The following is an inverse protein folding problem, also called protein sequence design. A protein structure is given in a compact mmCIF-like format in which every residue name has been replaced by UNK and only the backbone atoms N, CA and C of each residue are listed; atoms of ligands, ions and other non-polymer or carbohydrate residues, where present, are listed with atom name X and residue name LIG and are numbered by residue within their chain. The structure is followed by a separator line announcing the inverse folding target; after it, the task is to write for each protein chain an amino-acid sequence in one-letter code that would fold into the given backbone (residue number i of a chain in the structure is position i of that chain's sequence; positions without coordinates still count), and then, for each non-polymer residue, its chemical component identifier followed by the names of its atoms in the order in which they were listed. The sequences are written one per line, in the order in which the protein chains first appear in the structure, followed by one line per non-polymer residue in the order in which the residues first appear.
data_IF_291344205965
#
_entry.id   IF_291344205965
#
_cell.length_a   1.000
_cell.length_b   1.000
_cell.length_c   1.000
_cell.angle_alpha   90.00
_cell.angle_beta   90.00
_cell.angle_gamma   90.00
#
_symmetry.space_group_name_H-M   'P 1'
#
loop_
_entity.id
_entity.type
_entity.pdbx_description
1 polymer ?
#
# COMPACT_ATOMS: atom_id res chain seq x y z
N UNK A 1 20.86 17.79 18.63
CA UNK A 1 20.09 18.20 18.65
C UNK A 1 18.64 18.59 19.24
N UNK A 2 18.95 19.55 20.09
CA UNK A 2 17.75 20.12 20.68
C UNK A 2 16.80 20.92 20.63
N UNK A 3 15.08 21.16 20.38
CA UNK A 3 14.35 21.92 19.75
C UNK A 3 14.35 22.83 21.21
N UNK A 4 13.78 24.39 21.05
CA UNK A 4 13.33 25.48 21.94
C UNK A 4 11.77 24.28 22.07
N UNK A 5 11.49 24.84 23.20
CA UNK A 5 10.21 24.35 23.87
C UNK A 5 8.63 24.88 22.55
N UNK A 6 8.63 26.32 22.82
CA UNK A 6 8.07 26.88 21.54
C UNK A 6 7.99 26.15 20.31
N UNK A 7 9.34 25.42 19.47
CA UNK A 7 9.25 25.04 18.13
C UNK A 7 8.68 23.31 18.72
N UNK A 8 9.29 22.79 19.06
CA UNK A 8 8.53 21.31 19.81
C UNK A 8 6.87 21.88 19.67
N UNK A 9 6.43 22.54 20.20
CA UNK A 9 5.30 22.43 20.37
C UNK A 9 4.18 22.99 19.51
N UNK A 10 5.24 23.91 18.13
CA UNK A 10 4.61 24.36 17.44
C UNK A 10 4.42 22.59 16.09
N UNK A 11 5.58 22.03 15.99
CA UNK A 11 5.97 21.78 15.11
C UNK A 11 5.09 19.96 15.58
N UNK A 12 4.95 19.58 16.76
CA UNK A 12 4.18 18.78 17.11
C UNK A 12 2.21 19.19 17.03
N UNK A 13 1.97 20.22 17.13
CA UNK A 13 0.95 20.80 16.74
C UNK A 13 0.48 20.74 15.14
N UNK A 14 1.46 20.74 14.32
CA UNK A 14 1.46 20.24 13.23
C UNK A 14 0.54 18.88 12.76
N UNK A 15 1.51 17.71 13.48
CA UNK A 15 1.07 16.77 13.58
C UNK A 15 -0.40 16.24 13.70
N UNK A 16 -1.18 17.32 14.47
CA UNK A 16 -2.48 16.63 15.14
C UNK A 16 -3.02 16.87 14.45
N UNK A 17 -4.21 16.01 13.79
CA UNK A 17 -5.31 15.71 12.60
C UNK A 17 -6.59 16.88 13.48
N UNK A 18 -6.50 17.70 12.98
CA UNK A 18 -8.18 18.20 13.27
C UNK A 18 -9.37 17.74 12.84
N UNK A 19 -10.20 18.16 13.58
CA UNK A 19 -11.82 17.37 13.55
C UNK A 19 -12.37 17.59 12.32
N UNK A 20 -13.01 16.82 11.44
CA UNK A 20 -13.98 16.42 10.78
C UNK A 20 -12.71 15.99 9.47
N UNK A 21 -11.32 16.00 9.63
CA UNK A 21 -10.07 15.45 8.53
C UNK A 21 -10.11 14.12 9.18
N UNK A 22 -9.85 13.30 7.59
CA UNK A 22 -9.73 11.92 7.75
C UNK A 22 -8.00 11.47 7.77
N UNK A 23 -7.56 10.73 8.52
CA UNK A 23 -6.17 10.33 8.70
C UNK A 23 -5.87 9.50 7.20
N UNK A 24 -5.02 10.06 6.22
CA UNK A 24 -4.83 9.29 5.74
C UNK A 24 -3.68 8.24 5.58
N UNK A 25 -3.83 7.00 5.46
CA UNK A 25 -2.98 5.73 5.92
C UNK A 25 -1.83 5.77 5.06
N UNK A 26 -1.90 6.41 3.81
CA UNK A 26 -1.11 6.00 2.46
C UNK A 26 -0.73 7.24 2.04
N UNK A 27 -0.59 8.52 2.54
CA UNK A 27 -0.04 9.60 1.90
C UNK A 27 1.04 10.11 1.49
N UNK A 28 1.81 10.75 0.83
CA UNK A 28 3.51 11.87 0.72
C UNK A 28 4.28 9.78 0.42
N UNK A 29 5.10 9.96 0.33
CA UNK A 29 6.60 8.95 0.24
C UNK A 29 6.17 7.38 -0.11
N UNK A 30 5.62 7.15 0.87
CA UNK A 30 4.94 5.70 1.25
C UNK A 30 3.31 5.41 0.83
N UNK A 31 2.90 6.52 -0.04
CA UNK A 31 2.00 6.40 -0.43
C UNK A 31 1.72 4.80 -1.95
N UNK A 32 0.94 4.05 -1.93
CA UNK A 32 1.22 3.24 -2.81
C UNK A 32 1.53 3.85 -4.35
N UNK A 33 0.93 4.80 -4.97
CA UNK A 33 1.43 5.15 -6.55
C UNK A 33 3.15 6.04 -6.05
N UNK A 34 3.33 6.70 -5.26
CA UNK A 34 4.14 7.42 -5.24
C UNK A 34 5.46 6.14 -4.31
N UNK A 35 5.09 4.85 -3.95
CA UNK A 35 6.16 3.92 -3.18
C UNK A 35 6.95 3.50 -4.53
N UNK A 36 6.57 3.51 -5.32
CA UNK A 36 7.57 2.67 -6.28
C UNK A 36 9.15 3.63 -6.49
N UNK A 37 8.90 5.04 -6.63
CA UNK A 37 9.61 5.93 -7.28
C UNK A 37 10.36 6.28 -5.94
N UNK A 38 9.54 6.39 -4.62
CA UNK A 38 10.29 7.13 -3.53
C UNK A 38 11.14 6.57 -2.28
N UNK A 39 10.89 4.98 -2.81
CA UNK A 39 11.93 3.87 -1.93
C UNK A 39 13.17 3.86 -2.44
N UNK A 40 13.05 3.78 -4.00
CA UNK A 40 14.41 3.98 -5.29
C UNK A 40 15.08 5.39 -4.63
N UNK A 41 15.00 5.95 -4.58
CA UNK A 41 15.24 7.32 -4.45
C UNK A 41 15.75 7.73 -2.82
N UNK A 42 15.08 7.29 -2.04
CA UNK A 42 15.38 7.21 -0.45
C UNK A 42 16.93 6.19 -0.18
N UNK A 43 16.84 4.92 -1.10
CA UNK A 43 17.81 4.13 -0.90
C UNK A 43 19.38 5.00 -1.40
N UNK A 44 18.87 5.31 -2.57
CA UNK A 44 20.39 6.42 -3.05
C UNK A 44 20.70 7.23 -2.30
N UNK A 45 19.78 8.03 -1.68
CA UNK A 45 20.36 9.29 -0.64
C UNK A 45 20.73 8.72 0.43
N UNK A 46 20.21 7.57 0.72
CA UNK A 46 21.02 6.94 2.56
C UNK A 46 22.42 6.45 1.63
N UNK A 47 22.59 5.48 0.55
CA UNK A 47 23.75 4.81 0.15
C UNK A 47 23.81 3.41 0.70
N UNK A 48 21.90 2.57 0.33
CA UNK A 48 21.69 1.63 1.24
C UNK A 48 21.54 0.98 -0.11
N UNK A 49 21.38 -0.33 -0.28
CA UNK A 49 21.53 -1.10 -1.44
C UNK A 49 19.92 -1.33 -1.19
N UNK A 50 19.00 -1.59 -2.90
CA UNK A 50 17.97 -1.76 -2.83
C UNK A 50 17.71 -3.50 -2.68
N UNK A 51 16.71 -3.82 -2.13
CA UNK A 51 16.54 -5.23 -1.66
C UNK A 51 16.27 -5.87 -3.11
N UNK A 52 16.53 -6.90 -3.30
CA UNK A 52 15.84 -7.67 -4.92
C UNK A 52 14.34 -8.08 -4.02
N UNK A 53 13.58 -7.81 -5.08
CA UNK A 53 12.22 -8.43 -5.16
C UNK A 53 12.06 -9.81 -5.18
N UNK A 54 12.04 -11.10 -3.84
CA UNK A 54 11.84 -12.22 -3.93
C UNK A 54 10.17 -12.48 -4.59
N UNK A 55 10.89 -13.22 -5.88
CA UNK A 55 9.44 -13.58 -6.48
C UNK A 55 8.53 -14.35 -5.41
N UNK A 56 7.22 -13.89 -5.04
CA UNK A 56 6.59 -14.31 -4.07
C UNK A 56 5.59 -15.36 -5.05
N UNK A 57 6.41 -17.04 -4.65
CA UNK A 57 6.19 -18.11 -4.87
C UNK A 57 4.37 -18.23 -4.00
N UNK A 58 3.42 -18.15 -5.33
CA UNK A 58 1.98 -18.40 -4.62
C UNK A 58 1.97 -19.60 -4.72
N UNK A 59 1.01 -20.47 -3.54
CA UNK A 59 0.38 -21.86 -3.95
C UNK A 59 -0.04 -21.63 -4.68
N UNK A 60 -0.14 -22.55 -5.85
CA UNK A 60 -1.60 -23.08 -6.54
C UNK A 60 -2.42 -23.40 -6.29
N UNK A 61 -3.46 -22.39 -5.31
CA UNK A 61 -4.35 -22.53 -4.96
C UNK A 61 -5.95 -22.98 -6.11
N UNK A 62 -6.04 -24.06 -6.16
CA UNK A 62 -7.36 -24.41 -6.97
C UNK A 62 -8.30 -24.09 -6.20
N UNK A 63 -9.37 -23.05 -6.96
CA UNK A 63 -11.06 -22.07 -5.92
C UNK A 63 -11.86 -23.50 -6.03
N UNK A 64 -12.16 -24.83 -6.99
CA UNK A 64 -12.77 -25.57 -7.01
C UNK A 64 -12.84 -27.08 -5.99
N UNK A 65 -11.54 -26.70 -5.22
CA UNK A 65 -12.13 -27.73 -3.90
C UNK A 65 -12.95 -27.19 -2.76
N UNK A 66 -13.77 -27.65 -2.22
CA UNK A 66 -14.45 -27.78 -1.45
C UNK A 66 -13.11 -27.74 0.21
N UNK A 67 -13.60 -26.86 0.54
CA UNK A 67 -12.41 -26.91 2.39
C UNK A 67 -13.11 -28.14 3.21
N UNK A 68 -14.48 -28.67 3.57
CA UNK A 68 -14.68 -29.55 4.18
C UNK A 68 -14.72 -31.11 3.91
N UNK A 69 -14.84 -31.11 2.31
CA UNK A 69 -14.65 -32.43 2.05
C UNK A 69 -13.52 -32.86 1.03
N UNK A 70 -12.84 -32.07 0.77
CA UNK A 70 -11.40 -32.02 -0.27
C UNK A 70 -11.63 -32.68 -1.66
N UNK A 71 -12.77 -32.37 -2.33
CA UNK A 71 -13.36 -32.84 -3.38
C UNK A 71 -13.68 -31.31 -4.35
N UNK A 72 -13.40 -31.73 -5.64
CA UNK A 72 -13.10 -30.74 -6.62
C UNK A 72 -15.29 -30.69 -6.97
N UNK A 73 -16.32 -30.25 -5.71
CA UNK A 73 -17.17 -30.21 -6.08
C UNK A 73 -17.67 -28.32 -5.89
N UNK A 74 -17.24 -27.71 -5.82
CA UNK A 74 -17.45 -26.10 -5.62
C UNK A 74 -17.58 -25.50 -7.56
N UNK A 75 -18.48 -24.93 -7.61
CA UNK A 75 -18.50 -24.35 -9.01
C UNK A 75 -18.61 -22.74 -9.17
N UNK A 76 -18.34 -21.86 -9.64
CA UNK A 76 -18.16 -20.70 -10.33
C UNK A 76 -19.84 -20.19 -10.35
N UNK A 77 -20.22 -18.95 -9.90
CA UNK A 77 -21.57 -18.75 -9.83
C UNK A 77 -21.61 -17.56 -10.64
N UNK A 78 -20.77 -16.95 -10.21
CA UNK A 78 -20.72 -15.16 -10.91
C UNK A 78 -19.03 -14.85 -11.17
N UNK A 79 -18.68 -14.18 -11.86
CA UNK A 79 -17.25 -13.57 -12.22
C UNK A 79 -17.92 -11.79 -12.04
N UNK A 80 -17.43 -11.72 -10.84
CA UNK A 80 -17.72 -9.98 -10.40
C UNK A 80 -16.50 -9.12 -11.39
N UNK A 81 -16.98 -7.82 -12.09
CA UNK A 81 -15.54 -7.31 -12.82
C UNK A 81 -14.44 -6.68 -12.12
N UNK A 82 -13.32 -6.58 -12.55
CA UNK A 82 -12.66 -5.97 -11.65
C UNK A 82 -13.07 -4.36 -11.37
N UNK A 83 -12.57 -4.83 -9.82
CA UNK A 83 -13.05 -3.16 -8.97
C UNK A 83 -11.97 -2.62 -9.47
N UNK A 84 -11.17 -1.84 -10.98
CA UNK A 84 -10.73 -0.55 -10.84
C UNK A 84 -11.15 0.44 -11.39
N UNK A 85 -10.03 1.40 -11.64
CA UNK A 85 -10.53 2.83 -11.70
C UNK A 85 -11.01 2.68 -12.69
N UNK A 86 -11.53 3.96 -13.12
CA UNK A 86 -12.59 3.76 -14.59
C UNK A 86 -11.72 3.77 -15.46
N UNK A 87 -12.08 3.34 -16.76
CA UNK A 87 -10.95 3.26 -17.77
C UNK A 87 -10.40 4.55 -18.64
N UNK A 88 -11.02 5.66 -18.31
CA UNK A 88 -10.71 7.11 -19.02
C UNK A 88 -10.09 7.70 -17.96
N UNK A 89 -9.43 7.05 -17.21
CA UNK A 89 -8.60 8.53 -16.14
C UNK A 89 -7.17 8.16 -16.23
N UNK A 90 -6.61 7.12 -16.86
CA UNK A 90 -5.31 7.19 -16.79
C UNK A 90 -4.92 6.82 -18.50
N UNK A 91 -4.93 8.14 -19.05
CA UNK A 91 -4.06 8.52 -20.50
C UNK A 91 -3.01 9.99 -19.96
N UNK A 92 -1.75 9.64 -19.49
CA UNK A 92 -0.76 10.51 -18.98
C UNK A 92 0.36 9.43 -19.46
#
# INVERSE_FOLDING_TARGET
MSLENLEFIRRFSMHILPKGLVRIRHFGILGSSAKQISIALIHRELGIPIPEKEPRILESHNPRYCPCCQKESMVSIQRLPKRGPPKAVFSL
#
